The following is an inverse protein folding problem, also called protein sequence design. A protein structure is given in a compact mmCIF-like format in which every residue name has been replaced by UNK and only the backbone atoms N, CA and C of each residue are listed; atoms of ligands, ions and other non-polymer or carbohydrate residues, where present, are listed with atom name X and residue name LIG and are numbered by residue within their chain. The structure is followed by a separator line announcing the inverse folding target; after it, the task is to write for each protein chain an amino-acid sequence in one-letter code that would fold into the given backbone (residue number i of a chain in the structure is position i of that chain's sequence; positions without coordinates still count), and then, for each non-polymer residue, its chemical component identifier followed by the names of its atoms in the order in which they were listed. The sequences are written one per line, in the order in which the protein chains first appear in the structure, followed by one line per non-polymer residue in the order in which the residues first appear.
data_IF_124846389778
#
_entry.id   IF_124846389778
#
_cell.length_a   1.000
_cell.length_b   1.000
_cell.length_c   1.000
_cell.angle_alpha   90.00
_cell.angle_beta   90.00
_cell.angle_gamma   90.00
#
_symmetry.space_group_name_H-M   'P 1'
#
loop_
_entity.id
_entity.type
_entity.pdbx_description
1 polymer ?
#
# COMPACT_ATOMS: atom_id res chain seq x y z
N UNK A 1 -4.33 3.66 -28.25
CA UNK A 1 -3.03 3.37 -27.40
C UNK A 1 -2.55 4.15 -26.55
N UNK A 2 -1.97 5.42 -27.58
CA UNK A 2 -1.57 6.87 -26.74
C UNK A 2 -2.63 7.63 -25.86
N UNK A 3 -3.82 7.77 -26.71
CA UNK A 3 -5.39 8.59 -26.58
C UNK A 3 -5.61 8.10 -24.78
N UNK A 4 -5.36 6.45 -25.09
CA UNK A 4 -6.21 5.51 -24.02
C UNK A 4 -5.06 5.76 -22.59
N UNK A 5 -4.12 5.72 -22.88
CA UNK A 5 -2.71 5.69 -21.84
C UNK A 5 -2.67 7.03 -21.50
N UNK A 6 -3.42 8.36 -22.00
CA UNK A 6 -3.41 9.57 -21.38
C UNK A 6 -4.79 10.65 -20.83
N UNK A 7 -5.65 9.45 -20.90
CA UNK A 7 -6.74 9.64 -20.32
C UNK A 7 -7.00 9.41 -19.19
N UNK A 8 -6.47 8.09 -19.41
CA UNK A 8 -6.18 6.80 -17.66
C UNK A 8 -5.06 8.16 -17.12
N UNK A 9 -3.53 8.04 -17.64
CA UNK A 9 -3.08 9.42 -16.76
C UNK A 9 -3.80 10.65 -15.99
N UNK A 10 -4.47 11.52 -16.85
CA UNK A 10 -5.29 12.41 -16.50
C UNK A 10 -6.49 11.86 -15.41
N UNK A 11 -6.68 10.88 -15.12
CA UNK A 11 -7.79 10.45 -14.28
C UNK A 11 -6.94 10.26 -13.09
N UNK A 12 -5.93 9.73 -13.17
CA UNK A 12 -4.83 9.30 -11.82
C UNK A 12 -4.30 10.76 -11.48
N UNK A 13 -4.07 11.57 -12.19
CA UNK A 13 -3.83 12.92 -11.91
C UNK A 13 -4.74 13.44 -11.16
N UNK A 14 -6.01 13.62 -11.12
CA UNK A 14 -7.60 14.33 -10.55
C UNK A 14 -7.96 13.57 -9.45
N UNK A 15 -7.58 11.84 -9.44
CA UNK A 15 -7.56 11.25 -8.46
C UNK A 15 -6.68 11.89 -7.33
N UNK A 16 -5.36 12.22 -7.49
CA UNK A 16 -4.13 12.22 -6.81
C UNK A 16 -4.40 13.42 -6.14
N UNK A 17 -4.68 14.40 -6.89
CA UNK A 17 -5.18 15.41 -6.33
C UNK A 17 -6.26 15.75 -5.46
N UNK A 18 -7.29 14.95 -5.58
CA UNK A 18 -8.19 15.08 -4.97
C UNK A 18 -8.02 14.13 -3.34
N UNK A 19 -7.32 13.49 -3.63
CA UNK A 19 -6.38 12.58 -2.17
C UNK A 19 -5.78 13.47 -1.73
N UNK A 20 -5.04 14.21 -2.39
CA UNK A 20 -3.75 15.23 -1.65
C UNK A 20 -4.61 16.54 -0.75
N UNK A 21 -5.43 16.87 -1.61
CA UNK A 21 -6.58 18.29 -0.75
C UNK A 21 -7.59 17.56 0.17
N UNK A 22 -7.88 16.43 -0.44
CA UNK A 22 -8.77 15.55 1.66
C UNK A 22 -8.08 15.62 2.53
N UNK A 23 -6.65 15.13 1.98
CA UNK A 23 -5.62 14.97 3.20
C UNK A 23 -5.14 16.19 4.48
N UNK A 24 -5.00 16.98 3.37
CA UNK A 24 -4.89 18.91 3.68
C UNK A 24 -5.88 18.78 4.20
N UNK A 25 -7.08 19.15 4.12
CA UNK A 25 -8.15 19.16 4.56
C UNK A 25 -8.42 18.68 5.96
N UNK A 26 -8.22 17.13 6.50
CA UNK A 26 -8.44 16.45 7.29
C UNK A 26 -7.66 16.90 8.08
N UNK A 27 -6.36 17.23 8.12
CA UNK A 27 -5.33 17.73 9.25
C UNK A 27 -5.15 18.64 9.58
N UNK A 28 -6.00 19.73 8.92
CA UNK A 28 -6.13 21.46 9.31
C UNK A 28 -7.07 21.69 9.37
N UNK A 29 -8.29 21.03 9.42
CA UNK A 29 -9.44 21.11 9.63
C UNK A 29 -9.98 20.54 10.93
N UNK A 30 -9.48 19.27 11.30
CA UNK A 30 -10.12 18.67 12.36
C UNK A 30 -8.95 19.26 13.30
N UNK A 31 -10.61 19.14 14.56
CA UNK A 31 -10.19 19.98 16.06
C UNK A 31 -9.35 19.59 16.64
N UNK A 32 -7.96 20.30 17.19
CA UNK A 32 -7.00 19.91 17.78
C UNK A 32 -5.74 20.67 17.34
N UNK A 33 -5.09 21.09 18.01
CA UNK A 33 -3.08 21.54 18.17
C UNK A 33 -2.37 20.83 18.10
N UNK A 34 -1.97 19.88 16.76
CA UNK A 34 -0.78 19.28 16.91
C UNK A 34 0.25 19.89 17.62
N UNK A 35 0.76 21.24 17.41
CA UNK A 35 2.05 21.32 18.54
C UNK A 35 1.73 21.54 19.82
N UNK A 36 0.22 21.80 20.31
CA UNK A 36 0.05 20.84 21.78
C UNK A 36 -0.03 19.49 22.26
N UNK A 37 -0.50 18.77 20.68
CA UNK A 37 -0.49 17.42 21.30
C UNK A 37 0.55 16.86 21.09
N UNK A 38 1.50 17.15 20.70
CA UNK A 38 3.07 16.67 20.69
C UNK A 38 4.31 17.30 22.01
N UNK A 39 3.87 18.10 22.17
CA UNK A 39 3.95 18.82 23.54
C UNK A 39 4.02 18.42 24.49
N UNK A 40 2.18 17.84 24.47
CA UNK A 40 1.76 17.43 25.64
C UNK A 40 1.14 18.26 26.69
N UNK A 41 1.00 18.59 28.12
CA UNK A 41 0.27 19.15 28.95
C UNK A 41 1.38 20.05 29.50
N UNK A 42 2.59 20.25 29.34
CA UNK A 42 3.42 20.54 29.69
C UNK A 42 4.45 21.65 28.40
N UNK A 43 3.44 21.78 27.58
CA UNK A 43 3.81 22.99 26.66
C UNK A 43 3.73 24.34 26.76
N UNK A 44 4.79 24.76 26.80
CA UNK A 44 5.04 26.21 26.72
C UNK A 44 4.44 26.81 25.38
N UNK A 45 4.01 28.14 25.82
CA UNK A 45 3.13 28.87 24.61
C UNK A 45 4.48 29.03 23.48
N UNK A 46 5.96 29.53 24.20
CA UNK A 46 6.87 29.83 22.90
C UNK A 46 7.05 28.75 22.32
N UNK A 47 7.20 27.91 22.64
CA UNK A 47 7.10 26.46 21.97
C UNK A 47 6.41 25.57 21.07
N UNK A 48 5.11 26.12 21.53
CA UNK A 48 3.86 26.10 20.57
C UNK A 48 3.63 27.15 19.71
N UNK A 49 3.89 28.30 19.90
CA UNK A 49 4.22 29.18 18.73
C UNK A 49 5.31 29.23 18.24
N UNK A 50 5.91 28.77 18.16
CA UNK A 50 7.51 28.22 17.32
C UNK A 50 7.37 26.87 16.32
N UNK A 51 6.42 26.25 16.61
CA UNK A 51 6.07 25.02 15.45
C UNK A 51 4.75 25.39 14.79
N UNK A 52 3.96 25.69 15.38
CA UNK A 52 3.05 26.61 14.52
C UNK A 52 3.29 27.54 13.61
N UNK A 53 4.60 28.31 13.90
CA UNK A 53 5.00 29.12 12.83
C UNK A 53 5.98 28.47 12.00
N UNK A 54 6.56 27.00 12.21
CA UNK A 54 7.49 26.39 11.09
C UNK A 54 6.29 25.61 10.25
N UNK A 55 5.06 25.08 11.10
CA UNK A 55 3.99 24.67 10.28
C UNK A 55 3.21 25.20 9.23
N UNK A 56 3.75 26.65 9.33
CA UNK A 56 2.80 27.36 8.51
C UNK A 56 1.61 27.98 9.01
N UNK A 57 0.80 27.65 9.76
CA UNK A 57 -0.29 27.76 10.62
C UNK A 57 -0.62 29.04 11.33
N UNK A 58 0.43 29.75 11.51
CA UNK A 58 0.43 30.98 11.25
C UNK A 58 -0.30 32.00 9.74
N UNK A 59 -0.60 31.60 9.11
CA UNK A 59 -0.81 31.95 7.75
C UNK A 59 -2.14 31.79 7.36
N UNK A 60 -3.18 32.04 6.76
CA UNK A 60 -4.54 32.02 5.88
C UNK A 60 -4.57 30.80 5.18
N UNK A 61 -5.55 29.72 5.56
CA UNK A 61 -6.00 28.91 5.46
C UNK A 61 -5.86 27.92 3.79
N UNK A 62 -5.80 29.63 3.12
CA UNK A 62 -5.96 29.29 1.66
C UNK A 62 -3.99 29.23 1.26
N UNK A 63 -3.68 29.92 1.84
CA UNK A 63 -2.02 29.94 1.75
C UNK A 63 -1.52 29.15 2.42
N UNK A 64 -1.70 28.02 3.20
CA UNK A 64 -1.10 27.03 3.97
C UNK A 64 -1.16 26.05 2.75
N UNK A 65 -2.84 25.80 2.12
CA UNK A 65 -2.92 25.09 1.10
C UNK A 65 -2.40 24.91 -0.26
N UNK A 66 -2.08 26.21 -0.92
CA UNK A 66 -1.02 26.20 -2.07
C UNK A 66 -0.14 25.99 -1.46
N UNK A 67 0.61 26.31 -0.59
CA UNK A 67 1.99 26.39 0.02
C UNK A 67 2.12 24.48 -0.02
N UNK A 68 1.18 24.03 0.88
CA UNK A 68 1.32 22.36 0.56
C UNK A 68 1.41 21.97 -0.65
N UNK A 69 0.57 21.75 -1.59
CA UNK A 69 0.72 21.94 -2.79
C UNK A 69 1.83 22.15 -3.59
N UNK A 70 2.45 23.14 -3.63
CA UNK A 70 3.43 23.77 -4.12
C UNK A 70 4.81 22.62 -3.60
N UNK A 71 4.85 22.26 -2.27
CA UNK A 71 5.74 21.29 -1.93
C UNK A 71 5.50 19.86 -2.31
N UNK A 72 4.45 19.41 -2.27
CA UNK A 72 4.32 17.25 -2.88
C UNK A 72 4.05 17.97 -4.47
N UNK A 73 4.22 19.00 -5.04
CA UNK A 73 4.33 19.42 -6.62
C UNK A 73 5.32 18.82 -6.90
N UNK A 74 5.76 18.36 -7.85
CA UNK A 74 7.44 18.57 -9.02
C UNK A 74 7.61 19.35 -9.55
N UNK A 75 6.48 19.99 -9.64
CA UNK A 75 6.91 21.18 -10.48
C UNK A 75 6.14 22.27 -9.88
N UNK A 76 7.05 23.15 -9.15
CA UNK A 76 7.01 24.43 -8.18
C UNK A 76 7.64 25.79 -8.84
N UNK A 77 6.39 27.03 -8.14
CA UNK A 77 7.01 27.97 -7.87
C UNK A 77 7.52 28.67 -6.78
N UNK A 78 8.85 29.03 -6.98
CA UNK A 78 9.21 29.54 -5.58
C UNK A 78 9.39 31.10 -6.03
N UNK A 79 9.53 31.95 -4.89
CA UNK A 79 10.03 33.06 -4.66
C UNK A 79 11.65 33.18 -4.12
N UNK A 80 12.74 34.03 -5.11
CA UNK A 80 14.10 33.71 -4.77
C UNK A 80 14.36 34.96 -4.04
N UNK A 81 13.33 36.00 -3.72
CA UNK A 81 13.97 37.70 -3.42
C UNK A 81 13.17 37.62 -1.90
N UNK A 82 12.27 37.11 -2.02
CA UNK A 82 11.73 37.74 -0.27
C UNK A 82 11.28 36.37 0.57
N UNK A 83 12.12 36.52 2.04
CA UNK A 83 12.31 35.13 2.87
C UNK A 83 11.03 35.16 3.85
N UNK A 84 9.87 36.59 3.48
CA UNK A 84 8.77 36.33 4.01
C UNK A 84 7.65 36.07 3.28
N UNK A 85 7.87 35.34 2.05
CA UNK A 85 7.07 35.17 1.24
C UNK A 85 6.67 33.39 1.66
N UNK A 86 5.53 32.69 1.61
CA UNK A 86 5.44 31.42 1.65
C UNK A 86 5.66 30.65 1.11
N UNK A 87 6.61 31.53 -0.17
CA UNK A 87 6.57 30.05 -1.16
C UNK A 87 7.94 30.84 -1.50
N UNK A 88 8.60 31.02 -0.47
CA UNK A 88 10.38 31.41 -0.95
C UNK A 88 11.18 29.75 -0.87
N UNK A 89 12.27 30.05 -1.98
CA UNK A 89 12.32 28.97 -2.01
C UNK A 89 13.98 28.60 -0.98
N UNK A 90 13.69 27.58 0.02
CA UNK A 90 15.19 27.11 0.83
C UNK A 90 15.61 25.98 0.81
N UNK A 91 17.15 25.97 -0.10
CA UNK A 91 17.85 25.33 -0.21
C UNK A 91 17.81 23.67 0.44
N UNK A 92 17.68 24.18 1.57
CA UNK A 92 17.97 23.27 2.61
C UNK A 92 16.46 21.96 2.61
N UNK A 93 15.72 22.79 1.98
CA UNK A 93 14.45 21.73 1.95
C UNK A 93 14.60 21.09 0.37
N UNK A 94 14.59 21.47 -0.29
CA UNK A 94 15.36 21.02 -1.61
C UNK A 94 16.06 20.97 -2.73
N UNK A 95 16.95 19.97 -2.07
CA UNK A 95 18.37 19.97 -2.54
C UNK A 95 19.10 19.61 -4.08
N UNK A 96 18.24 18.60 -4.35
CA UNK A 96 18.00 18.27 -5.70
C UNK A 96 16.85 19.12 -6.45
N UNK A 97 16.49 20.04 -6.12
CA UNK A 97 16.15 21.10 -7.24
C UNK A 97 16.91 21.47 -8.70
N UNK A 98 16.14 21.77 -9.98
CA UNK A 98 16.52 22.06 -10.88
C UNK A 98 15.65 23.37 -11.16
N UNK A 99 16.52 24.57 -11.30
CA UNK A 99 15.78 25.97 -11.96
C UNK A 99 15.42 25.71 -13.26
N UNK A 100 14.51 25.75 -13.86
CA UNK A 100 13.82 25.77 -15.11
C UNK A 100 13.99 27.74 -15.89
N UNK A 101 12.90 27.94 -15.37
CA UNK A 101 12.90 29.68 -15.72
C UNK A 101 12.38 30.48 -14.61
N UNK A 102 13.14 31.46 -14.63
CA UNK A 102 13.04 32.66 -13.45
C UNK A 102 11.90 33.67 -14.06
N UNK A 103 11.08 34.40 -14.03
CA UNK A 103 10.06 35.23 -14.22
C UNK A 103 10.23 36.14 -13.05
N UNK A 104 10.77 37.61 -12.97
CA UNK A 104 11.43 38.37 -11.78
C UNK A 104 11.64 37.75 -11.37
N UNK A 105 11.04 37.65 -9.69
CA UNK A 105 11.42 36.97 -8.06
C UNK A 105 10.87 35.83 -8.20
N UNK A 106 10.20 34.98 -9.23
CA UNK A 106 9.63 33.86 -9.16
C UNK A 106 9.90 33.16 -10.37
N UNK A 107 10.43 31.78 -9.91
CA UNK A 107 11.39 30.84 -10.65
C UNK A 107 10.55 29.47 -10.30
N UNK A 108 10.18 29.16 -11.52
CA UNK A 108 9.69 27.75 -11.88
C UNK A 108 10.96 26.23 -11.70
N UNK A 109 10.63 25.74 -11.12
CA UNK A 109 11.69 24.70 -10.09
C UNK A 109 11.49 23.55 -10.48
N UNK A 110 11.49 22.36 -10.77
CA UNK A 110 11.16 20.77 -10.61
C UNK A 110 12.16 20.48 -9.75
N UNK A 111 11.60 19.51 -8.79
CA UNK A 111 11.89 19.02 -7.65
C UNK A 111 11.51 17.97 -7.22
N UNK A 112 12.17 17.13 -6.56
CA UNK A 112 11.30 15.80 -5.46
C UNK A 112 10.20 16.40 -5.05
N UNK A 113 9.14 15.95 -4.73
CA UNK A 113 7.92 15.71 -3.87
C UNK A 113 8.67 16.37 -2.41
N UNK A 114 8.11 16.93 -2.09
CA UNK A 114 8.75 17.60 -0.47
C UNK A 114 7.71 17.18 0.40
N UNK A 115 8.07 16.22 1.21
CA UNK A 115 7.19 15.45 2.59
C UNK A 115 6.87 16.09 3.51
N UNK A 116 8.39 17.12 3.81
CA UNK A 116 8.43 17.95 5.11
C UNK A 116 9.25 17.17 5.85
N UNK A 117 9.68 17.28 7.20
CA UNK A 117 10.15 16.27 8.38
C UNK A 117 9.56 15.56 9.18
N UNK A 118 9.37 14.41 9.94
CA UNK A 118 9.16 14.27 10.71
C UNK A 118 9.71 15.25 12.19
N UNK A 119 8.63 15.92 12.73
CA UNK A 119 8.95 16.34 13.93
C UNK A 119 9.70 15.64 15.35
N UNK A 120 8.97 14.14 15.36
CA UNK A 120 9.80 13.32 16.43
C UNK A 120 11.80 13.01 15.97
N UNK A 121 12.02 12.70 14.83
CA UNK A 121 12.94 12.21 14.51
C UNK A 121 13.88 13.00 13.40
N UNK A 122 13.32 14.30 13.07
CA UNK A 122 13.75 15.56 12.23
C UNK A 122 14.34 15.50 10.92
N UNK A 123 14.00 13.70 10.87
CA UNK A 123 14.45 12.78 9.36
C UNK A 123 13.07 13.30 8.37
N UNK A 124 13.73 13.63 7.40
CA UNK A 124 13.15 13.54 5.93
C UNK A 124 11.94 12.58 5.93
N UNK A 125 10.62 12.86 5.98
CA UNK A 125 9.42 11.71 5.52
C UNK A 125 9.74 10.94 4.55
N UNK A 126 9.95 11.43 3.66
CA UNK A 126 10.38 10.74 1.94
C UNK A 126 11.07 9.42 2.56
N UNK A 127 12.04 9.92 3.39
CA UNK A 127 13.46 8.40 3.45
C UNK A 127 12.62 7.54 4.80
N UNK A 128 12.08 8.19 5.32
CA UNK A 128 11.30 7.17 6.10
C UNK A 128 10.49 5.95 5.84
N UNK A 129 9.68 6.58 4.47
CA UNK A 129 8.56 6.26 4.12
C UNK A 129 9.35 5.22 3.25
N UNK A 130 10.61 5.63 2.64
CA UNK A 130 11.08 4.77 1.41
C UNK A 130 11.65 3.53 1.82
N UNK A 131 11.90 3.37 3.22
CA UNK A 131 12.63 2.69 4.06
C UNK A 131 11.46 1.11 4.38
N UNK A 132 10.13 1.86 4.96
CA UNK A 132 9.39 1.26 5.10
C UNK A 132 8.58 0.50 3.83
N UNK A 133 8.59 0.93 2.76
CA UNK A 133 7.84 0.80 1.71
C UNK A 133 8.45 -0.31 0.86
N UNK A 134 9.74 -0.52 1.05
CA UNK A 134 10.24 -1.96 0.55
C UNK A 134 9.69 -3.02 1.16
N UNK A 135 9.60 -3.43 2.82
CA UNK A 135 9.14 -4.22 3.18
C UNK A 135 7.67 -4.24 3.14
N UNK A 136 6.87 -3.41 2.82
CA UNK A 136 5.76 -3.45 2.59
C UNK A 136 5.32 -3.69 0.96
N UNK A 137 6.33 -3.90 0.30
CA UNK A 137 5.98 -4.24 -1.62
C UNK A 137 6.45 -5.49 -1.16
N UNK A 138 7.41 -6.10 -0.71
CA UNK A 138 8.27 -7.38 -0.63
C UNK A 138 6.67 -8.38 0.13
N UNK A 139 6.24 -7.97 0.90
CA UNK A 139 4.99 -8.65 1.60
C UNK A 139 3.80 -8.71 0.95
N UNK A 140 3.33 -7.57 0.33
CA UNK A 140 2.52 -7.16 -0.61
C UNK A 140 2.60 -8.62 -2.11
N UNK A 141 3.94 -8.78 -2.50
CA UNK A 141 4.35 -8.97 -3.73
C UNK A 141 4.47 -10.26 -3.56
N UNK A 142 4.91 -11.45 -2.24
CA UNK A 142 4.44 -12.58 -1.72
C UNK A 142 2.98 -13.01 -2.05
N UNK A 143 2.62 -12.17 -0.61
CA UNK A 143 1.02 -12.75 -0.71
C UNK A 143 0.98 -12.96 -2.28
N UNK A 144 0.41 -11.78 -3.22
CA UNK A 144 -0.23 -11.79 -3.74
C UNK A 144 0.04 -12.84 -5.02
N UNK A 145 1.37 -12.98 -5.16
CA UNK A 145 2.05 -14.41 -5.96
C UNK A 145 1.38 -15.72 -5.40
N UNK A 146 1.53 -15.72 -3.96
CA UNK A 146 0.87 -16.97 -3.13
C UNK A 146 -0.81 -17.10 -3.54
N UNK A 147 -1.76 -15.96 -3.57
CA UNK A 147 -3.07 -15.67 -3.88
C UNK A 147 -2.78 -16.19 -5.09
N UNK A 148 -2.27 -15.75 -6.31
CA UNK A 148 -2.75 -15.64 -7.67
C UNK A 148 -2.70 -17.40 -7.97
N UNK A 149 -1.34 -18.05 -7.56
CA UNK A 149 -0.64 -19.61 -7.92
C UNK A 149 -1.75 -20.52 -7.36
N UNK A 150 -1.97 -20.10 -6.44
CA UNK A 150 -2.96 -20.96 -5.30
C UNK A 150 -4.86 -20.69 -5.85
N UNK A 151 -4.98 -19.51 -5.75
CA UNK A 151 -6.24 -19.58 -6.53
C UNK A 151 -6.43 -20.06 -7.91
N UNK A 152 -5.82 -19.64 -8.80
CA UNK A 152 -5.70 -19.99 -10.09
C UNK A 152 -6.04 -21.76 -10.05
N UNK A 153 -4.94 -22.56 -9.06
CA UNK A 153 -4.90 -23.97 -8.94
C UNK A 153 -6.30 -24.48 -8.70
N UNK A 154 -6.57 -23.64 -7.45
CA UNK A 154 -7.82 -24.28 -6.75
C UNK A 154 -9.03 -24.00 -8.07
N UNK A 155 -9.37 -22.43 -8.39
CA UNK A 155 -10.69 -22.33 -9.34
C UNK A 155 -10.14 -23.11 -10.62
N UNK A 156 -8.94 -23.72 -11.43
CA UNK A 156 -9.58 -24.50 -12.41
C UNK A 156 -9.76 -25.77 -11.48
N UNK A 157 -9.16 -26.41 -10.72
CA UNK A 157 -9.88 -27.62 -10.20
C UNK A 157 -11.61 -27.94 -9.62
N UNK A 158 -11.86 -26.46 -9.56
CA UNK A 158 -13.22 -26.26 -8.52
C UNK A 158 -13.99 -26.46 -10.02
N UNK A 159 -13.52 -25.65 -10.73
CA UNK A 159 -14.54 -25.87 -12.29
C UNK A 159 -14.35 -27.09 -12.90
N UNK A 160 -13.23 -27.52 -12.93
CA UNK A 160 -13.45 -29.38 -13.55
C UNK A 160 -14.34 -30.16 -13.06
N UNK A 161 -14.02 -29.86 -11.80
CA UNK A 161 -15.18 -30.68 -10.69
C UNK A 161 -16.68 -30.18 -10.52
N UNK A 162 -17.26 -29.59 -10.75
CA UNK A 162 -18.22 -28.27 -10.91
C UNK A 162 -19.35 -29.44 -10.28
N UNK A 163 -19.91 -28.88 -9.22
CA UNK A 163 -20.86 -29.37 -8.59
C UNK A 163 -20.60 -30.50 -7.47
N UNK A 164 -19.24 -30.89 -8.11
CA UNK A 164 -18.66 -31.92 -6.59
C UNK A 164 -18.37 -31.17 -5.15
N UNK A 165 -17.63 -32.11 -4.29
CA UNK A 165 -17.75 -32.08 -3.21
C UNK A 165 -16.49 -30.97 -2.90
N UNK A 166 -15.61 -31.07 -3.88
CA UNK A 166 -14.13 -30.40 -3.73
C UNK A 166 -14.93 -29.01 -4.00
N UNK A 167 -15.75 -28.36 -5.30
CA UNK A 167 -15.98 -27.48 -5.47
C UNK A 167 -16.68 -26.69 -4.84
N UNK A 168 -17.46 -27.30 -3.85
CA UNK A 168 -18.49 -26.52 -2.44
C UNK A 168 -17.51 -26.41 -1.04
N UNK A 169 -16.51 -27.19 -0.92
CA UNK A 169 -16.07 -26.58 -0.45
C UNK A 169 -15.02 -25.81 -0.66
N UNK A 170 -14.40 -25.68 -1.81
CA UNK A 170 -13.61 -24.35 -2.27
C UNK A 170 -14.27 -22.91 -2.46
N UNK A 171 -15.71 -23.34 -2.66
CA UNK A 171 -16.68 -22.09 -2.56
C UNK A 171 -16.77 -21.35 -0.93
N UNK A 172 -17.22 -22.66 -0.18
CA UNK A 172 -17.30 -22.02 0.91
C UNK A 172 -15.78 -21.59 2.01
N UNK A 173 -14.87 -22.23 1.48
CA UNK A 173 -13.30 -21.80 1.96
C UNK A 173 -13.46 -19.93 1.43
N UNK A 174 -13.81 -20.06 0.16
CA UNK A 174 -13.83 -18.95 -0.56
C UNK A 174 -14.64 -17.90 0.07
N UNK A 175 -16.19 -18.13 0.40
CA UNK A 175 -16.74 -16.97 1.51
C UNK A 175 -16.58 -16.53 2.41
N UNK A 176 -16.05 -17.68 3.43
CA UNK A 176 -15.27 -17.51 4.51
C UNK A 176 -13.93 -16.43 4.36
N UNK A 177 -13.04 -16.86 3.34
CA UNK A 177 -11.92 -15.95 3.50
C UNK A 177 -11.92 -14.92 3.32
N UNK A 178 -13.23 -14.33 1.95
CA UNK A 178 -13.92 -13.13 1.79
C UNK A 178 -14.37 -12.44 2.64
N UNK A 179 -14.95 -12.91 3.83
CA UNK A 179 -15.81 -12.34 5.07
C UNK A 179 -15.19 -12.13 6.21
N UNK A 180 -13.79 -12.65 6.71
CA UNK A 180 -12.95 -12.46 7.60
C UNK A 180 -12.77 -11.03 7.54
N UNK A 181 -12.48 -10.36 8.42
CA UNK A 181 -11.95 -9.26 8.57
C UNK A 181 -10.35 -9.41 8.83
N UNK A 182 -9.39 -8.70 8.17
CA UNK A 182 -7.82 -8.86 8.12
C UNK A 182 -7.20 -9.32 9.71
N UNK A 183 -7.49 -8.14 9.86
CA UNK A 183 -6.70 -8.31 11.38
C UNK A 183 -7.23 -9.15 12.17
N UNK A 184 -8.32 -9.99 12.23
CA UNK A 184 -8.92 -11.33 13.13
C UNK A 184 -8.45 -12.33 12.13
N UNK A 185 -8.15 -12.54 10.99
CA UNK A 185 -7.66 -13.58 10.23
C UNK A 185 -5.64 -13.58 10.59
N UNK A 186 -5.88 -12.53 10.84
CA UNK A 186 -4.19 -12.11 11.41
C UNK A 186 -4.02 -12.75 12.55
N UNK A 187 -4.89 -12.42 13.86
CA UNK A 187 -4.82 -12.72 14.95
C UNK A 187 -5.02 -14.40 15.19
N UNK A 188 -5.64 -15.04 14.73
CA UNK A 188 -6.12 -16.20 14.47
C UNK A 188 -4.85 -17.14 14.15
N UNK A 189 -4.22 -16.73 12.73
CA UNK A 189 -3.40 -17.44 12.65
C UNK A 189 -1.76 -17.34 13.29
N UNK A 190 -1.49 -16.00 13.86
CA UNK A 190 -0.68 -16.09 14.57
C UNK A 190 -0.86 -17.01 15.85
N UNK A 191 -2.10 -16.75 16.62
CA UNK A 191 -2.04 -17.82 17.39
C UNK A 191 -2.04 -18.86 17.27
N UNK A 192 -2.79 -20.03 16.25
CA UNK A 192 -2.62 -20.91 15.99
C UNK A 192 -1.04 -21.41 15.42
N UNK A 193 -0.28 -20.37 14.44
CA UNK A 193 0.24 -21.55 13.75
C UNK A 193 1.91 -20.94 14.65
N UNK A 194 2.07 -19.46 15.22
CA UNK A 194 2.80 -19.38 16.10
C UNK A 194 2.79 -19.24 17.50
N UNK A 195 1.93 -19.76 18.23
CA UNK A 195 1.76 -20.06 19.43
C UNK A 195 1.29 -21.66 20.09
N UNK A 196 0.57 -22.04 19.04
CA UNK A 196 -0.72 -23.54 19.34
C UNK A 196 0.59 -24.70 18.62
N UNK A 197 0.82 -24.00 17.54
CA UNK A 197 1.53 -24.78 16.85
C UNK A 197 3.27 -24.61 16.80
N UNK A 198 3.90 -23.94 17.57
CA UNK A 198 4.72 -23.22 17.53
C UNK A 198 5.75 -24.64 17.92
N UNK A 199 5.73 -25.61 18.37
CA UNK A 199 7.01 -26.92 18.20
C UNK A 199 6.71 -26.93 17.14
N UNK A 200 6.08 -27.38 16.47
CA UNK A 200 6.06 -28.31 15.59
C UNK A 200 6.14 -27.12 13.99
N UNK A 201 5.95 -25.65 13.81
CA UNK A 201 6.24 -24.86 12.56
C UNK A 201 7.57 -24.47 12.71
N UNK A 202 7.80 -24.01 14.07
CA UNK A 202 8.98 -23.26 14.25
C UNK A 202 8.73 -21.68 13.68
N UNK A 203 7.62 -21.26 13.56
CA UNK A 203 6.91 -19.97 13.16
C UNK A 203 7.32 -18.93 14.36
N UNK A 204 7.78 -17.23 14.18
CA UNK A 204 7.25 -16.63 15.27
C UNK A 204 5.72 -15.73 14.76
N UNK A 205 5.47 -15.52 16.37
CA UNK A 205 4.12 -14.21 15.83
C UNK A 205 4.32 -13.01 15.68
N UNK A 206 5.70 -12.52 15.98
CA UNK A 206 6.81 -11.60 15.35
C UNK A 206 7.74 -11.04 14.99
N UNK A 207 8.01 -10.66 14.30
CA UNK A 207 9.63 -10.34 13.20
C UNK A 207 9.34 -9.54 12.18
N UNK A 208 10.19 -8.72 11.81
CA UNK A 208 10.19 -8.42 10.52
C UNK A 208 10.93 -8.92 9.36
N UNK A 209 11.24 -8.44 8.12
CA UNK A 209 12.23 -9.43 7.19
C UNK A 209 13.54 -8.72 7.64
N UNK A 210 14.04 -7.86 8.48
CA UNK A 210 15.49 -7.62 8.96
C UNK A 210 15.15 -8.06 10.01
N UNK A 211 16.24 -9.11 10.62
CA UNK A 211 16.18 -9.31 11.69
C UNK A 211 17.89 -8.84 12.61
N UNK A 212 17.49 -8.31 13.49
CA UNK A 212 19.15 -8.88 14.01
C UNK A 212 19.79 -9.78 14.60
N UNK A 213 20.99 -10.15 14.34
CA UNK A 213 22.05 -11.16 15.21
C UNK A 213 21.68 -11.23 16.31
N UNK A 214 21.28 -12.21 17.41
CA UNK A 214 21.78 -11.83 18.89
C UNK A 214 23.42 -11.86 19.09
N UNK A 215 24.36 -12.29 18.44
CA UNK A 215 25.35 -11.71 18.63
C UNK A 215 26.20 -10.70 17.88
N UNK A 216 25.43 -9.46 17.63
CA UNK A 216 25.97 -8.23 17.20
C UNK A 216 26.45 -8.63 15.54
N UNK A 217 26.28 -9.51 14.41
CA UNK A 217 27.01 -9.55 13.38
C UNK A 217 26.14 -8.72 12.80
N UNK A 218 25.51 -7.89 13.15
CA UNK A 218 24.92 -7.23 11.87
C UNK A 218 23.26 -7.94 11.98
N UNK A 219 22.51 -7.13 10.57
CA UNK A 219 21.26 -7.24 10.41
C UNK A 219 21.31 -8.53 9.42
N UNK A 220 20.55 -9.43 8.87
CA UNK A 220 20.27 -10.37 8.44
C UNK A 220 18.39 -10.79 8.02
N UNK A 221 18.75 -11.15 6.56
CA UNK A 221 17.09 -11.66 6.31
C UNK A 221 16.82 -12.64 6.58
N UNK A 222 15.65 -12.52 7.53
CA UNK A 222 15.05 -13.60 7.89
C UNK A 222 13.45 -13.99 7.25
N UNK A 223 13.57 -15.25 6.38
CA UNK A 223 12.34 -15.14 5.19
C UNK A 223 11.12 -15.90 6.27
N UNK A 224 11.58 -16.27 7.12
CA UNK A 224 10.37 -17.02 8.06
C UNK A 224 9.56 -16.41 8.76
N UNK A 225 9.96 -14.84 8.96
CA UNK A 225 9.14 -13.95 9.59
C UNK A 225 7.72 -13.83 8.08
N UNK A 226 8.32 -13.96 7.11
CA UNK A 226 7.13 -13.29 6.11
C UNK A 226 6.02 -14.29 5.86
N UNK A 227 6.55 -15.78 5.96
CA UNK A 227 5.13 -17.00 5.96
C UNK A 227 3.94 -16.48 6.35
N UNK A 228 3.66 -16.54 8.10
CA UNK A 228 2.54 -15.99 8.35
C UNK A 228 1.57 -14.21 7.89
N UNK A 229 2.64 -13.56 8.19
CA UNK A 229 1.90 -12.45 7.68
C UNK A 229 1.29 -12.65 6.00
N UNK A 230 2.10 -13.06 5.34
CA UNK A 230 1.83 -13.00 3.63
C UNK A 230 0.93 -13.85 3.39
N UNK A 231 1.18 -15.20 4.40
CA UNK A 231 -0.29 -15.88 4.23
C UNK A 231 -1.76 -15.34 4.17
N UNK A 232 -1.87 -15.18 5.36
CA UNK A 232 -2.50 -13.64 6.35
C UNK A 232 -3.31 -12.96 5.01
N UNK A 233 -2.25 -12.17 4.84
CA UNK A 233 -2.61 -11.30 3.62
C UNK A 233 -3.15 -11.66 2.12
N UNK A 234 -2.92 -12.97 1.70
CA UNK A 234 -3.16 -13.86 0.95
C UNK A 234 -4.91 -14.82 0.79
N UNK A 235 -5.32 -14.64 1.75
CA UNK A 235 -6.13 -15.39 2.05
C UNK A 235 -7.52 -14.74 1.15
N UNK A 236 -7.89 -13.40 1.33
CA UNK A 236 -8.54 -12.42 0.49
C UNK A 236 -8.75 -12.76 -1.06
N UNK A 237 -7.29 -12.17 -1.37
CA UNK A 237 -7.35 -12.02 -2.67
C UNK A 237 -6.87 -13.65 -3.42
N UNK A 238 -6.54 -14.48 -2.73
CA UNK A 238 -6.78 -15.95 -2.93
C UNK A 238 -8.21 -16.28 -3.37
N UNK A 239 -9.09 -15.91 -2.38
CA UNK A 239 -10.41 -16.74 -2.34
C UNK A 239 -11.24 -15.79 -3.51
N UNK A 240 -10.97 -14.99 -3.83
CA UNK A 240 -11.57 -13.68 -5.43
C UNK A 240 -10.88 -14.46 -5.96
N UNK A 241 -10.10 -14.82 -6.37
CA UNK A 241 -9.31 -14.81 -7.43
C UNK A 241 -9.67 -16.62 -7.91
N UNK A 242 -9.68 -17.88 -6.93
CA UNK A 242 -10.39 -18.79 -6.83
C UNK A 242 -11.71 -18.95 -7.67
N UNK A 243 -12.66 -17.85 -6.95
CA UNK A 243 -13.90 -17.53 -7.47
C UNK A 243 -14.11 -17.38 -9.11
N UNK A 244 -13.41 -16.11 -9.11
CA UNK A 244 -13.42 -15.70 -10.74
C UNK A 244 -12.89 -16.52 -11.83
N UNK A 245 -11.75 -17.13 -11.30
CA UNK A 245 -10.94 -18.21 -12.22
C UNK A 245 -12.13 -19.54 -12.79
N UNK A 246 -12.95 -20.21 -11.27
CA UNK A 246 -13.91 -20.90 -11.34
C UNK A 246 -14.75 -20.68 -12.37
N UNK A 247 -15.40 -18.68 -12.17
CA UNK A 247 -16.64 -18.97 -13.14
C UNK A 247 -16.02 -18.42 -14.22
N UNK A 248 -15.14 -17.82 -15.09
CA UNK A 248 -14.55 -17.40 -15.82
C UNK A 248 -14.52 -18.88 -16.51
N UNK A 249 -13.93 -20.11 -15.97
CA UNK A 249 -13.12 -21.37 -16.48
C UNK A 249 -14.35 -21.85 -16.78
N UNK A 250 -15.74 -22.03 -16.31
CA UNK A 250 -16.84 -22.66 -16.36
C UNK A 250 -17.49 -21.90 -17.59
N UNK A 251 -18.01 -20.92 -17.66
CA UNK A 251 -18.39 -19.93 -19.11
C UNK A 251 -17.56 -20.19 -20.52
N UNK A 252 -16.29 -20.04 -20.09
CA UNK A 252 -15.21 -20.28 -21.34
C UNK A 252 -15.45 -21.87 -21.94
N UNK A 253 -15.58 -23.10 -20.68
CA UNK A 253 -15.73 -24.69 -21.02
C UNK A 253 -17.23 -24.80 -21.88
N UNK A 254 -18.27 -24.33 -21.57
CA UNK A 254 -19.39 -24.16 -22.57
C UNK A 254 -19.48 -23.30 -23.78
N UNK A 255 -18.24 -23.05 -24.08
CA UNK A 255 -18.65 -22.19 -25.47
C UNK A 255 -17.76 -23.15 -26.75
N UNK A 256 -18.66 -23.24 -27.95
CA UNK A 256 -18.74 -23.98 -29.39
C UNK A 256 -16.97 -23.79 -29.51
N UNK A 257 -16.20 -23.48 -29.56
CA UNK A 257 -14.85 -23.65 -29.51
C UNK A 257 -14.55 -24.90 -28.89
N UNK A 258 -14.39 -25.07 -27.78
CA UNK A 258 -14.34 -25.98 -26.51
C UNK A 258 -15.00 -27.30 -26.90
N UNK A 259 -16.03 -27.43 -27.57
CA UNK A 259 -16.92 -28.40 -28.20
C UNK A 259 -16.37 -28.70 -29.36
N UNK A 260 -15.78 -27.73 -30.19
CA UNK A 260 -15.11 -28.58 -31.22
C UNK A 260 -14.01 -28.83 -31.26
N UNK A 261 -13.07 -28.60 -30.19
CA UNK A 261 -11.55 -28.84 -30.00
C UNK A 261 -11.85 -30.45 -29.07
N UNK A 262 -12.68 -30.46 -28.81
CA UNK A 262 -13.63 -31.55 -27.86
C UNK A 262 -13.95 -32.86 -28.89
N UNK A 263 -14.73 -32.48 -29.94
CA UNK A 263 -14.52 -33.23 -30.99
C UNK A 263 -13.77 -33.61 -32.11
N UNK A 264 -12.92 -33.00 -32.34
CA UNK A 264 -11.09 -33.43 -32.66
C UNK A 264 -10.17 -33.98 -31.76
N UNK A 265 -10.98 -34.46 -30.57
CA UNK A 265 -10.11 -35.23 -29.71
C UNK A 265 -8.88 -34.90 -29.07
N UNK A 266 -9.18 -33.55 -28.78
CA UNK A 266 -8.10 -33.09 -27.81
C UNK A 266 -7.74 -33.56 -26.46
N UNK A 267 -7.38 -34.07 -26.05
CA UNK A 267 -6.99 -34.17 -24.62
C UNK A 267 -7.44 -33.06 -23.40
N UNK A 268 -8.41 -33.46 -22.14
CA UNK A 268 -8.74 -32.57 -21.35
C UNK A 268 -7.30 -31.45 -20.66
N UNK A 269 -6.39 -31.98 -20.83
CA UNK A 269 -5.07 -30.89 -20.24
C UNK A 269 -5.46 -30.13 -21.20
N UNK A 270 -4.65 -30.56 -22.84
CA UNK A 270 -4.94 -29.59 -23.90
C UNK A 270 -6.01 -28.32 -24.27
N UNK A 271 -6.84 -28.84 -23.45
CA UNK A 271 -8.13 -27.91 -23.75
C UNK A 271 -7.86 -27.13 -22.74
N UNK A 272 -7.78 -27.59 -21.60
CA UNK A 272 -7.63 -26.44 -20.60
C UNK A 272 -6.48 -25.43 -20.72
N UNK A 273 -5.60 -25.68 -20.85
CA UNK A 273 -4.12 -25.39 -20.40
C UNK A 273 -4.03 -24.52 -21.89
N UNK A 274 -4.53 -24.71 -22.93
CA UNK A 274 -3.90 -24.17 -24.08
C UNK A 274 -5.22 -23.27 -24.86
N UNK A 275 -6.13 -23.83 -24.67
CA UNK A 275 -7.64 -23.35 -25.49
C UNK A 275 -8.46 -22.27 -24.13
N UNK A 276 -8.78 -22.54 -23.12
CA UNK A 276 -9.37 -22.69 -21.85
C UNK A 276 -9.36 -21.18 -21.55
N UNK A 277 -7.76 -21.98 -20.52
CA UNK A 277 -7.59 -20.55 -19.33
C UNK A 277 -6.86 -19.56 -20.25
N UNK A 278 -6.64 -19.66 -21.43
CA UNK A 278 -5.84 -18.14 -22.15
C UNK A 278 -7.03 -17.16 -21.78
N UNK A 279 -8.29 -17.79 -22.44
CA UNK A 279 -9.52 -16.61 -22.06
C UNK A 279 -10.15 -16.26 -20.60
N UNK A 280 -9.87 -17.20 -19.97
CA UNK A 280 -10.74 -17.52 -18.69
C UNK A 280 -9.36 -16.16 -17.72
N UNK A 281 -8.88 -16.21 -17.85
CA UNK A 281 -7.32 -15.13 -17.29
C UNK A 281 -7.59 -13.90 -17.61
N UNK A 282 -8.27 -13.56 -18.56
CA UNK A 282 -8.48 -11.70 -18.87
C UNK A 282 -9.12 -11.44 -17.60
N UNK A 283 -10.13 -11.89 -16.85
CA UNK A 283 -10.94 -10.90 -15.67
C UNK A 283 -9.78 -11.40 -14.31
N UNK A 284 -9.47 -12.20 -14.55
CA UNK A 284 -8.40 -12.56 -13.55
C UNK A 284 -6.95 -11.75 -13.53
N UNK A 285 -6.62 -11.76 -14.51
CA UNK A 285 -5.89 -10.38 -14.69
C UNK A 285 -5.74 -8.87 -13.65
N UNK A 286 -7.05 -8.79 -14.46
CA UNK A 286 -7.88 -7.25 -13.94
C UNK A 286 -7.88 -7.49 -12.38
N UNK A 287 -8.48 -8.25 -11.95
CA UNK A 287 -8.65 -8.13 -10.57
C UNK A 287 -6.80 -8.68 -9.59
N UNK A 288 -6.48 -9.28 -10.39
CA UNK A 288 -5.13 -9.55 -9.63
C UNK A 288 -4.18 -7.60 -9.61
N UNK A 289 -4.41 -7.13 -10.43
CA UNK A 289 -4.08 -5.96 -10.65
C UNK A 289 -4.07 -5.17 -9.42
N UNK A 290 -5.76 -4.81 -9.27
CA UNK A 290 -6.68 -4.27 -8.38
C UNK A 290 -6.27 -4.93 -7.35
N UNK A 291 -6.33 -6.07 -6.69
CA UNK A 291 -5.81 -6.12 -5.49
C UNK A 291 -4.58 -5.91 -5.28
N UNK A 292 -3.57 -5.98 -6.27
CA UNK A 292 -1.76 -5.88 -5.61
C UNK A 292 -1.96 -4.44 -5.41
N UNK A 293 -2.95 -3.31 -5.62
CA UNK A 293 -3.06 -2.01 -5.39
C UNK A 293 -3.60 -2.08 -3.52
N UNK A 294 -4.45 -2.32 -3.77
CA UNK A 294 -5.23 -3.10 -2.37
C UNK A 294 -4.55 -3.40 -0.85
N UNK A 295 -3.61 -4.56 -1.79
CA UNK A 295 -2.88 -4.98 -0.50
C UNK A 295 -1.79 -3.96 0.23
N UNK A 296 -1.02 -2.86 -1.11
CA UNK A 296 -0.32 -2.12 -1.01
C UNK A 296 -0.97 -0.98 0.01
N UNK A 297 -1.57 -1.05 0.27
CA UNK A 297 -2.66 0.14 1.13
C UNK A 297 -3.84 -0.78 2.37
N UNK A 298 -3.60 -1.62 2.34
CA UNK A 298 -4.50 -2.59 3.39
C UNK A 298 -3.35 -3.47 4.25
N UNK A 299 -2.40 -3.36 4.17
CA UNK A 299 -1.89 -3.87 5.09
C UNK A 299 -1.30 -4.04 6.27
N UNK A 300 -1.83 -2.18 6.89
CA UNK A 300 -1.49 -1.89 7.80
C UNK A 300 -1.88 -2.74 8.80
N UNK A 301 -2.89 -3.85 9.15
CA UNK A 301 -3.04 -4.37 10.16
C UNK A 301 -2.72 -5.29 10.42
N UNK A 302 -2.11 -6.53 9.23
CA UNK A 302 -1.13 -7.13 9.31
C UNK A 302 0.14 -7.11 9.75
N UNK A 303 0.46 -5.79 8.97
CA UNK A 303 2.08 -5.46 9.46
C UNK A 303 2.12 -5.37 11.14
N UNK A 304 1.28 -4.59 11.49
CA UNK A 304 1.01 -4.23 12.57
C UNK A 304 1.31 -5.47 13.57
N UNK A 305 0.03 -6.64 13.56
CA UNK A 305 -0.22 -7.87 14.21
C UNK A 305 1.08 -8.07 14.38
N UNK A 306 2.03 -8.70 13.05
CA UNK A 306 3.00 -9.37 12.97
C UNK A 306 4.57 -8.50 13.35
N UNK A 307 4.17 -7.48 13.61
CA UNK A 307 5.18 -6.65 13.88
C UNK A 307 6.13 -6.29 12.95
N UNK A 308 5.79 -6.38 11.37
CA UNK A 308 5.98 -6.62 10.05
C UNK A 308 6.73 -4.92 10.05
N UNK A 309 7.60 -4.15 9.76
CA UNK A 309 8.40 -2.89 10.23
C UNK A 309 8.18 -1.94 8.51
N UNK A 310 7.24 -2.06 7.91
CA UNK A 310 6.21 -1.70 6.85
C UNK A 310 5.75 -0.39 6.69
N UNK A 311 5.25 0.07 6.02
CA UNK A 311 4.41 1.51 6.07
C UNK A 311 3.39 1.63 7.18
N UNK A 312 2.52 0.81 7.21
CA UNK A 312 1.37 0.33 7.80
C UNK A 312 2.12 0.42 9.42
N UNK A 313 3.24 -0.44 9.81
CA UNK A 313 3.56 0.41 11.00
C UNK A 313 3.91 1.47 11.55
N UNK A 314 4.91 2.14 10.57
CA UNK A 314 5.36 3.08 10.47
C UNK A 314 3.75 4.56 10.62
N UNK A 315 2.54 4.27 9.67
CA UNK A 315 1.16 4.86 10.44
C UNK A 315 0.97 4.92 11.63
N UNK A 316 0.82 3.22 11.94
CA UNK A 316 0.45 3.55 13.27
C UNK A 316 1.44 4.23 14.41
N UNK A 317 2.29 3.70 14.37
CA UNK A 317 3.06 4.15 15.75
C UNK A 317 3.36 5.47 15.48
N UNK A 318 3.77 6.60 14.43
CA UNK A 318 3.55 7.79 14.27
C UNK A 318 2.10 8.67 14.52
N UNK A 319 1.41 8.07 14.27
CA UNK A 319 -0.28 8.74 14.50
C UNK A 319 -0.22 8.56 16.11
N UNK A 320 0.20 7.64 16.99
CA UNK A 320 0.72 7.01 18.35
C UNK A 320 1.09 8.22 19.22
N UNK A 321 2.38 8.83 18.10
CA UNK A 321 3.15 10.22 18.46
C UNK A 321 3.19 11.33 18.34
N UNK A 322 1.86 11.29 17.69
CA UNK A 322 1.19 12.73 16.78
C UNK A 322 2.25 13.12 15.35
N UNK A 323 3.21 12.63 14.91
CA UNK A 323 3.87 13.10 14.32
C UNK A 323 3.38 13.03 12.52
N UNK A 324 2.43 14.19 12.89
CA UNK A 324 1.10 14.30 11.70
C UNK A 324 2.02 14.73 10.26
N UNK A 325 3.49 14.89 10.18
CA UNK A 325 3.70 15.28 8.92
C UNK A 325 4.36 13.36 8.34
N UNK A 326 4.58 12.74 9.02
CA UNK A 326 4.42 11.46 8.31
C UNK A 326 3.33 11.01 8.14
N UNK A 327 2.41 10.74 9.07
CA UNK A 327 1.29 10.37 8.79
C UNK A 327 0.55 11.09 7.76
N UNK A 328 0.39 12.35 7.30
CA UNK A 328 0.07 13.15 5.95
C UNK A 328 1.08 12.43 4.52
N UNK A 329 2.61 11.83 4.92
CA UNK A 329 3.15 11.90 3.46
C UNK A 329 3.10 10.08 3.31
N UNK A 330 2.54 9.58 4.08
CA UNK A 330 2.36 8.15 3.93
C UNK A 330 0.75 7.61 3.60
#
# INVERSE_FOLDING_TARGET
MLRYSLVRLSYGILVLFGVITLIFFLFNILPGDPARMMLGQRADISSVEAINRDLGRDKPLSVQYFGFLNDVSPISLHNMSDSASAFFFYPDRYPSALRILSIGTTTLVIKKPYLRRSYQSKRPVSDILAEAFVPTLILATVAMIAATLLGLVLGIFSALNKDGWFDRLALVVSIIGMSLPSFFAAIIIAWLFAYVLAGYTGLSMFGSLYTVDDFGRGEYINLKNLILPAFTLAIRPLAIITELTRSSMLEVLSQDYIRTARAKGLSLYRIVTRHALRNALNPVVTAVSGWFASLMAGAVFVEYIFDWKGVGVVIVDEKKKYDFPVVMGA
#
